data_IF_492567785409
#
_entry.id   IF_492567785409
#
_cell.length_a   1.000
_cell.length_b   1.000
_cell.length_c   1.000
_cell.angle_alpha   90.00
_cell.angle_beta   90.00
_cell.angle_gamma   90.00
#
_symmetry.space_group_name_H-M   'P 1'
#
loop_
_entity.id
_entity.type
_entity.pdbx_description
1 polymer ?
#
# COMPACT_ATOMS: atom_id res chain seq x y z
N UNK A 1 19.28 -10.30 8.23
CA UNK A 1 17.32 -9.84 7.88
C UNK A 1 17.94 -8.76 7.35
N UNK A 2 17.71 -7.74 5.80
CA UNK A 2 17.30 -6.86 5.62
C UNK A 2 16.28 -5.81 5.63
N UNK A 3 16.34 -4.85 6.83
CA UNK A 3 15.31 -4.20 7.01
C UNK A 3 15.18 -3.35 5.85
N UNK A 4 14.61 -2.80 5.06
CA UNK A 4 14.46 -1.81 3.81
C UNK A 4 15.25 -0.59 4.65
N UNK A 5 16.21 -0.58 3.68
CA UNK A 5 17.15 0.67 3.69
C UNK A 5 16.38 1.81 3.06
N UNK A 6 15.29 2.06 2.53
CA UNK A 6 14.78 2.97 1.52
C UNK A 6 14.09 4.01 2.51
N UNK A 7 14.04 3.78 3.29
CA UNK A 7 13.01 4.38 4.56
C UNK A 7 13.83 5.12 5.38
N UNK A 8 14.92 4.76 5.77
CA UNK A 8 16.32 5.13 6.50
C UNK A 8 16.31 6.61 6.47
N UNK A 9 16.17 7.95 6.87
CA UNK A 9 16.40 9.44 6.89
C UNK A 9 15.51 10.20 5.83
N UNK A 10 13.99 9.46 5.49
CA UNK A 10 13.06 9.96 4.65
C UNK A 10 12.11 10.19 5.74
N UNK A 11 11.67 11.54 5.64
CA UNK A 11 10.48 12.27 6.64
C UNK A 11 9.22 11.65 5.95
N UNK A 12 8.69 10.76 7.11
CA UNK A 12 7.26 10.17 6.62
C UNK A 12 6.42 10.38 7.76
N UNK A 13 6.29 11.31 8.57
CA UNK A 13 5.47 12.00 9.29
C UNK A 13 4.22 12.31 8.47
N UNK A 14 4.28 12.95 7.06
CA UNK A 14 3.05 13.24 6.31
C UNK A 14 2.11 11.73 5.80
N UNK A 15 3.34 10.06 5.79
CA UNK A 15 2.39 9.34 5.33
C UNK A 15 1.07 8.82 6.01
N UNK A 16 0.17 8.33 5.54
CA UNK A 16 -0.58 7.52 6.11
C UNK A 16 -0.64 6.11 6.68
N UNK A 17 -0.83 5.95 7.92
CA UNK A 17 -0.48 4.84 8.84
C UNK A 17 -1.36 3.60 8.79
N UNK A 18 -1.61 2.93 8.36
CA UNK A 18 -2.41 1.56 8.29
C UNK A 18 -1.65 0.64 8.49
N UNK A 19 -2.62 0.06 10.04
CA UNK A 19 -2.05 -0.94 10.80
C UNK A 19 -2.99 -1.95 10.05
N UNK A 20 -2.47 -3.60 9.28
CA UNK A 20 -2.87 -4.29 9.42
C UNK A 20 -1.92 -5.76 10.01
N UNK A 21 -3.23 -6.36 10.56
CA UNK A 21 -2.33 -7.82 11.25
C UNK A 21 -1.38 -7.20 12.28
N UNK A 22 -0.33 -7.80 12.36
CA UNK A 22 1.15 -7.60 13.21
C UNK A 22 2.26 -6.40 12.27
N UNK A 23 1.55 -5.91 11.14
CA UNK A 23 2.58 -5.08 10.19
C UNK A 23 1.85 -3.74 10.28
N UNK A 24 2.47 -2.47 10.25
CA UNK A 24 2.49 -0.92 10.01
C UNK A 24 2.75 -0.68 8.53
N UNK A 25 1.55 -0.07 8.13
CA UNK A 25 1.92 0.61 6.44
C UNK A 25 2.20 1.78 6.58
N UNK A 26 3.02 2.27 5.68
CA UNK A 26 3.36 3.81 5.03
C UNK A 26 2.60 3.74 3.89
N UNK A 27 1.54 4.38 3.74
CA UNK A 27 1.11 5.09 2.62
C UNK A 27 1.18 6.50 2.60
N UNK A 28 1.81 6.62 1.04
CA UNK A 28 2.07 7.74 1.11
C UNK A 28 1.18 9.14 0.43
N UNK A 29 1.37 10.25 0.63
CA UNK A 29 0.15 11.21 0.34
C UNK A 29 -0.39 11.57 -1.13
N UNK A 30 0.72 11.35 -1.80
CA UNK A 30 0.04 11.38 -3.41
C UNK A 30 -0.50 10.28 -3.58
N UNK A 31 -0.62 9.26 -3.10
CA UNK A 31 -1.17 7.83 -3.55
C UNK A 31 -2.46 7.83 -3.02
N UNK A 32 -2.68 8.22 -2.16
CA UNK A 32 -4.03 8.68 -1.11
C UNK A 32 -4.38 9.99 -2.03
N UNK A 33 -3.86 10.94 -2.43
CA UNK A 33 -5.00 11.94 -3.42
C UNK A 33 -5.25 11.42 -4.54
N UNK A 34 -4.48 10.75 -5.41
CA UNK A 34 -4.81 9.90 -6.78
C UNK A 34 -5.96 8.57 -6.62
N UNK A 35 -6.02 8.06 -5.61
CA UNK A 35 -7.21 7.07 -5.33
C UNK A 35 -8.00 7.23 -4.51
N UNK A 36 -9.22 6.84 -5.09
CA UNK A 36 -10.38 6.21 -4.80
C UNK A 36 -10.58 5.32 -3.37
N UNK A 37 -9.79 4.08 -3.88
CA UNK A 37 -9.63 3.14 -2.99
C UNK A 37 -8.45 2.61 -3.11
N UNK A 38 -7.71 2.11 -2.08
CA UNK A 38 -6.37 1.68 -2.11
C UNK A 38 -6.91 0.28 -0.84
N UNK A 39 -6.91 -1.06 -1.70
CA UNK A 39 -6.93 -2.12 -0.79
C UNK A 39 -5.89 -2.92 -0.34
N UNK A 40 -5.77 -3.21 0.76
CA UNK A 40 -4.26 -3.78 1.53
C UNK A 40 -4.78 -5.12 1.36
N UNK A 41 -3.97 -6.59 1.22
CA UNK A 41 -4.08 -7.70 1.74
C UNK A 41 -2.62 -8.07 2.01
N UNK A 42 -3.03 -8.88 3.00
CA UNK A 42 -2.19 -10.32 3.42
C UNK A 42 -2.88 -11.41 2.27
N UNK A 43 -1.92 -11.74 1.46
CA UNK A 43 -2.65 -13.43 0.88
C UNK A 43 -1.76 -14.55 1.71
N UNK A 44 -2.11 -15.50 2.21
CA UNK A 44 -1.25 -16.83 2.12
C UNK A 44 -1.82 -18.08 1.57
N UNK A 45 -1.13 -18.64 0.58
CA UNK A 45 -1.26 -19.59 0.15
C UNK A 45 -0.26 -20.60 0.33
N UNK A 46 -0.74 -21.50 0.69
CA UNK A 46 0.03 -23.38 1.25
C UNK A 46 1.33 -23.15 1.96
N UNK A 47 2.77 -22.23 1.88
CA UNK A 47 3.54 -21.75 2.25
C UNK A 47 4.41 -20.51 2.15
N UNK A 48 3.61 -19.73 1.13
CA UNK A 48 3.72 -19.03 0.67
C UNK A 48 3.00 -17.23 1.54
N UNK A 49 3.77 -15.94 1.72
CA UNK A 49 3.02 -15.56 1.80
C UNK A 49 3.26 -14.03 0.66
N UNK A 50 2.52 -13.47 0.80
CA UNK A 50 2.12 -12.01 -0.24
C UNK A 50 1.53 -10.89 -0.34
N UNK A 51 1.73 -9.78 -0.55
CA UNK A 51 1.11 -8.62 -0.24
C UNK A 51 0.77 -7.80 -1.25
N UNK A 52 -0.61 -7.94 -1.67
CA UNK A 52 -1.12 -7.21 -2.42
C UNK A 52 -1.72 -5.73 -2.29
N UNK A 53 -1.60 -4.88 -3.14
CA UNK A 53 -2.06 -3.78 -3.10
C UNK A 53 -2.70 -3.27 -4.46
N UNK A 54 -3.91 -2.91 -3.99
CA UNK A 54 -5.08 -2.82 -5.05
C UNK A 54 -5.42 -1.09 -5.09
N UNK A 55 -5.17 -0.74 -5.96
CA UNK A 55 -5.31 1.13 -6.40
C UNK A 55 -6.26 1.21 -7.43
N UNK A 56 -7.67 1.47 -6.57
CA UNK A 56 -8.50 2.60 -7.93
C UNK A 56 -7.95 3.69 -7.60
N UNK A 57 -7.83 4.02 -9.06
CA UNK A 57 -7.47 5.51 -9.71
C UNK A 57 -8.54 6.68 -9.90
N UNK A 58 -8.39 7.67 -8.89
CA UNK A 58 -9.65 8.53 -9.04
C UNK A 58 -9.60 9.18 -10.91
N UNK A 59 -10.82 9.00 -11.35
CA UNK A 59 -10.73 9.46 -12.75
C UNK A 59 -10.72 8.15 -14.01
N UNK A 60 -10.06 7.25 -13.72
CA UNK A 60 -10.00 6.26 -14.89
C UNK A 60 -10.92 5.54 -14.77
N UNK A 61 -12.44 5.76 -15.33
CA UNK A 61 -13.50 4.91 -15.87
C UNK A 61 -12.96 4.56 -17.33
N UNK A 62 -11.82 2.93 -17.08
CA UNK A 62 -11.49 3.07 -18.60
C UNK A 62 -12.49 1.69 -18.60
N UNK A 63 -13.71 2.02 -19.32
CA UNK A 63 -14.49 1.00 -19.64
C UNK A 63 -13.80 0.27 -21.11
N UNK A 64 -13.38 -1.38 -20.57
CA UNK A 64 -12.76 -2.07 -21.22
C UNK A 64 -14.54 -2.75 -21.97
N UNK A 65 -14.86 -2.21 -22.71
CA UNK A 65 -15.84 -3.07 -23.94
C UNK A 65 -15.34 -4.38 -24.14
#
# INVERSE_FOLDING_TARGET
>A
MSVDTYLRGKNTQGYHKVALEDVEILVEPTLVGMSETIDLGLKQFLMFKSFSVDVEVKGHHHSLA
#
